data_IF_919532783954
#
_entry.id   IF_919532783954
#
_cell.length_a   1.000
_cell.length_b   1.000
_cell.length_c   1.000
_cell.angle_alpha   90.00
_cell.angle_beta   90.00
_cell.angle_gamma   90.00
#
_symmetry.space_group_name_H-M   'P 1'
#
loop_
_entity.id
_entity.type
_entity.pdbx_description
1 polymer ?
#
# COMPACT_ATOMS: atom_id res chain seq x y z
N UNK A 1 -1.77 -3.11 -13.39
CA UNK A 1 -1.06 -3.76 -12.01
C UNK A 1 -1.80 -5.26 -11.73
N UNK A 2 -0.86 -6.13 -11.57
CA UNK A 2 -1.59 -7.44 -11.13
C UNK A 2 -1.34 -7.77 -9.57
N UNK A 3 -2.24 -6.67 -8.88
CA UNK A 3 -1.50 -7.51 -7.10
C UNK A 3 -1.75 -8.29 -6.89
N UNK A 4 -0.38 -9.06 -6.03
CA UNK A 4 -0.70 -10.27 -5.11
C UNK A 4 -1.69 -10.48 -3.91
N UNK A 5 -2.57 -11.04 -4.05
CA UNK A 5 -4.13 -11.20 -3.16
C UNK A 5 -3.34 -11.16 -2.00
N UNK A 6 -2.30 -12.21 -1.97
CA UNK A 6 -1.78 -12.73 0.00
C UNK A 6 -1.48 -11.23 0.55
N UNK A 7 -0.55 -11.07 -0.29
CA UNK A 7 0.19 -9.78 0.33
C UNK A 7 0.00 -8.78 0.38
N UNK A 8 -1.62 -8.23 0.04
CA UNK A 8 -2.19 -7.36 0.13
C UNK A 8 -3.57 -7.40 0.94
N UNK A 9 -3.67 -8.59 1.42
CA UNK A 9 -4.26 -8.93 2.58
C UNK A 9 -3.74 -8.80 3.97
N UNK A 10 -2.39 -9.59 3.88
CA UNK A 10 -1.27 -8.95 5.25
C UNK A 10 -1.02 -7.79 5.36
N UNK A 11 -0.88 -6.97 4.19
CA UNK A 11 -0.66 -5.24 4.30
C UNK A 11 -1.77 -4.75 5.03
N UNK A 12 -2.78 -5.11 4.61
CA UNK A 12 -4.26 -4.28 4.62
C UNK A 12 -4.17 -4.94 6.01
N UNK A 13 -3.94 -6.05 6.55
CA UNK A 13 -4.72 -6.29 8.02
C UNK A 13 -3.30 -5.41 8.89
N UNK A 14 -2.11 -5.44 8.69
CA UNK A 14 -0.89 -4.78 9.48
C UNK A 14 -1.30 -3.26 9.15
N UNK A 15 -1.64 -2.62 8.28
CA UNK A 15 -1.53 -1.08 8.06
C UNK A 15 -2.77 -0.65 8.96
N UNK A 16 -4.33 -1.72 8.87
CA UNK A 16 -5.21 -1.55 9.79
C UNK A 16 -5.14 -1.51 11.56
N UNK A 17 -3.80 -2.39 11.77
CA UNK A 17 -3.26 -2.63 13.46
C UNK A 17 -2.36 -1.61 13.20
N UNK A 18 -2.10 -0.72 12.79
CA UNK A 18 -1.34 0.71 12.65
C UNK A 18 -2.46 1.89 12.94
N UNK A 19 -3.80 1.33 12.87
CA UNK A 19 -4.78 2.61 13.00
C UNK A 19 -5.45 3.12 11.59
N UNK A 20 -4.90 2.49 10.45
CA UNK A 20 -5.52 2.98 9.47
C UNK A 20 -6.56 2.61 8.39
N UNK A 21 -7.44 3.12 7.64
CA UNK A 21 -8.65 2.33 7.12
C UNK A 21 -8.35 2.42 5.57
N UNK A 22 -9.29 1.60 5.01
CA UNK A 22 -9.49 1.09 4.02
C UNK A 22 -10.63 1.33 3.43
N UNK A 23 -11.52 2.63 3.18
CA UNK A 23 -12.96 2.79 2.41
C UNK A 23 -13.15 2.07 1.35
N UNK A 24 -14.30 1.30 1.46
CA UNK A 24 -14.97 1.30 0.22
C UNK A 24 -15.40 2.78 -0.77
N UNK A 25 -14.28 3.02 -1.37
CA UNK A 25 -14.56 3.77 -2.29
C UNK A 25 -15.64 3.80 -3.37
N UNK A 26 -16.28 4.93 -3.32
CA UNK A 26 -17.60 5.05 -4.89
C UNK A 26 -16.87 4.76 -5.74
N UNK A 27 -18.10 4.13 -6.55
CA UNK A 27 -17.18 4.12 -7.94
C UNK A 27 -16.48 2.56 -8.59
N UNK A 28 -15.57 2.13 -7.26
CA UNK A 28 -15.16 0.81 -7.49
C UNK A 28 -13.94 1.53 -7.26
N UNK A 29 -13.28 2.28 -6.69
CA UNK A 29 -12.05 2.84 -6.62
C UNK A 29 -10.94 2.76 -7.37
N UNK A 30 -11.39 2.14 -9.00
CA UNK A 30 -9.59 2.07 -9.56
C UNK A 30 -9.32 3.88 -9.37
N UNK A 31 -8.34 4.26 -8.92
CA UNK A 31 -8.04 5.69 -9.32
C UNK A 31 -6.70 5.14 -10.75
N UNK A 32 -7.53 5.72 -11.69
CA UNK A 32 -6.26 5.52 -13.04
C UNK A 32 -5.48 5.55 -12.47
N UNK A 33 -3.91 4.87 -12.43
CA UNK A 33 -2.59 4.80 -11.76
C UNK A 33 -2.21 4.03 -12.73
N UNK A 34 -1.03 5.34 -13.48
CA UNK A 34 -0.32 4.27 -14.17
C UNK A 34 1.41 4.84 -13.31
N UNK A 35 2.11 3.35 -13.16
CA UNK A 35 3.22 3.21 -12.53
C UNK A 35 3.95 2.28 -13.29
N UNK A 36 5.09 2.50 -13.21
CA UNK A 36 6.26 1.34 -13.61
C UNK A 36 6.04 -0.16 -12.74
N UNK A 37 5.64 -0.17 -11.92
CA UNK A 37 5.15 -1.00 -10.76
C UNK A 37 4.31 -2.27 -11.76
N UNK A 38 3.31 -1.70 -12.37
CA UNK A 38 2.59 -2.27 -12.93
C UNK A 38 3.29 -3.20 -13.79
N UNK A 39 4.81 -2.97 -14.39
CA UNK A 39 5.80 -3.91 -14.78
C UNK A 39 6.01 -5.07 -14.07
N UNK A 40 6.29 -4.83 -13.30
CA UNK A 40 7.03 -5.30 -12.17
C UNK A 40 6.21 -6.64 -11.79
N UNK A 41 4.76 -6.12 -11.62
CA UNK A 41 3.69 -6.95 -11.10
C UNK A 41 3.46 -8.34 -12.28
N UNK A 42 3.94 -8.42 -13.21
CA UNK A 42 3.50 -9.37 -14.03
C UNK A 42 5.03 -10.74 -14.50
N UNK A 43 6.02 -10.11 -13.17
CA UNK A 43 7.45 -10.60 -13.27
C UNK A 43 7.21 -11.74 -11.80
N UNK A 44 6.73 -11.03 -11.14
CA UNK A 44 7.17 -11.39 -9.43
C UNK A 44 5.45 -11.07 -9.02
N UNK A 45 5.47 -11.29 -7.91
CA UNK A 45 4.49 -11.16 -6.44
C UNK A 45 4.48 -9.63 -6.09
N UNK A 46 3.90 -8.61 -6.05
CA UNK A 46 4.09 -7.50 -5.86
C UNK A 46 2.76 -6.71 -5.22
N UNK A 47 2.42 -5.46 -4.85
CA UNK A 47 1.75 -4.82 -4.36
C UNK A 47 1.77 -3.57 -4.33
N UNK A 48 0.88 -2.47 -4.63
CA UNK A 48 1.28 -1.10 -4.55
C UNK A 48 0.12 -0.43 -3.69
N UNK A 49 0.29 -0.52 -2.29
CA UNK A 49 -1.17 0.36 -2.02
C UNK A 49 -0.91 1.91 -1.66
N UNK A 50 -1.62 2.41 -1.63
CA UNK A 50 -1.89 3.57 -1.24
C UNK A 50 -1.85 4.34 -0.24
N UNK A 51 -1.50 5.32 0.33
CA UNK A 51 -1.46 5.89 1.83
C UNK A 51 -1.96 7.52 1.39
N UNK A 52 -2.93 7.70 2.39
CA UNK A 52 -3.79 8.69 2.27
C UNK A 52 -2.48 9.71 3.19
N UNK A 53 -2.62 11.15 2.76
CA UNK A 53 -2.34 12.00 3.57
C UNK A 53 -3.04 13.43 4.43
N UNK A 54 -4.11 12.52 4.64
CA UNK A 54 -5.74 13.24 4.84
C UNK A 54 -5.30 14.58 4.47
N UNK A 55 -5.11 14.85 3.40
CA UNK A 55 -5.46 16.41 2.43
C UNK A 55 -6.52 15.79 1.32
N UNK A 56 -7.90 15.22 1.53
CA UNK A 56 -8.49 15.49 0.26
C UNK A 56 -9.18 17.37 0.68
N UNK A 57 -9.53 17.61 -0.65
CA UNK A 57 -9.75 17.15 -2.10
C UNK A 57 -8.61 17.08 -2.87
N UNK A 58 -7.42 17.85 -2.28
CA UNK A 58 -6.20 17.72 -3.17
C UNK A 58 -5.74 16.10 -3.74
N UNK A 59 -5.33 16.43 -4.83
CA UNK A 59 -4.41 14.91 -5.54
C UNK A 59 -3.18 14.87 -5.82
N UNK A 60 -2.26 13.64 -6.59
CA UNK A 60 -1.50 14.06 -7.22
C UNK A 60 -0.95 15.01 -7.62
N UNK A 61 -0.12 15.54 -8.31
CA UNK A 61 -0.17 16.59 -9.33
C UNK A 61 -0.48 17.92 -8.90
N UNK A 62 -0.72 18.44 -8.08
CA UNK A 62 -1.45 19.62 -7.29
C UNK A 62 -0.42 20.11 -6.47
N UNK A 63 -0.61 21.60 -6.76
CA UNK A 63 0.71 22.10 -5.36
C UNK A 63 0.14 22.18 -3.95
N UNK A 64 -1.25 22.20 -3.61
CA UNK A 64 -1.71 21.64 -2.46
C UNK A 64 -1.15 20.33 -1.86
N UNK A 65 -1.08 19.24 -2.80
CA UNK A 65 -0.78 17.99 -2.27
C UNK A 65 1.09 18.04 -1.99
N UNK A 66 1.72 18.82 -2.64
CA UNK A 66 2.93 19.37 -2.15
C UNK A 66 2.60 19.44 -1.12
N UNK A 67 2.39 20.78 -0.67
CA UNK A 67 2.27 21.15 0.68
C UNK A 67 1.78 20.17 1.74
N UNK A 68 0.47 19.08 1.50
CA UNK A 68 0.27 18.53 2.60
C UNK A 68 1.55 17.21 2.37
N UNK A 69 2.34 16.97 1.94
CA UNK A 69 3.28 16.05 1.50
C UNK A 69 4.42 16.53 2.62
N UNK A 70 4.75 17.68 3.34
CA UNK A 70 5.63 18.24 3.76
C UNK A 70 4.99 18.70 5.47
N UNK A 71 4.37 17.85 5.86
CA UNK A 71 3.31 18.04 7.12
C UNK A 71 3.97 16.50 7.88
N UNK A 72 3.39 16.83 9.43
CA UNK A 72 3.66 15.40 9.94
C UNK A 72 2.46 14.49 10.03
N UNK A 73 1.62 14.72 9.36
CA UNK A 73 0.66 13.32 8.71
C UNK A 73 1.43 13.08 8.00
N UNK A 74 2.18 13.90 7.06
CA UNK A 74 2.48 12.63 5.97
C UNK A 74 3.85 12.07 6.58
N UNK A 75 4.60 12.38 7.22
CA UNK A 75 5.90 11.87 8.30
C UNK A 75 5.11 10.84 9.09
N UNK A 76 3.86 10.62 9.59
CA UNK A 76 3.25 9.59 10.00
C UNK A 76 2.94 8.61 8.81
N UNK A 77 2.51 9.27 7.76
CA UNK A 77 1.95 8.23 6.67
C UNK A 77 3.18 7.27 6.07
N UNK A 78 4.26 8.13 5.84
CA UNK A 78 5.63 7.78 5.70
C UNK A 78 6.11 6.18 7.13
N UNK A 79 5.87 6.65 7.95
CA UNK A 79 6.63 5.63 9.02
C UNK A 79 5.33 4.33 9.34
N UNK A 80 4.15 5.01 9.26
CA UNK A 80 3.06 3.78 8.88
C UNK A 80 3.25 2.53 7.81
N UNK A 81 3.54 3.00 6.38
CA UNK A 81 3.36 2.82 5.55
C UNK A 81 4.70 1.83 5.41
N UNK A 82 5.70 2.22 5.74
CA UNK A 82 7.25 1.11 6.03
C UNK A 82 7.22 0.16 6.82
N UNK A 83 6.28 0.67 8.40
CA UNK A 83 5.83 -0.56 9.50
C UNK A 83 5.60 -1.35 8.42
N UNK A 84 4.38 -1.00 7.98
CA UNK A 84 3.01 -2.31 7.55
C UNK A 84 3.83 -3.02 6.42
N UNK A 85 4.27 -2.40 5.51
CA UNK A 85 5.40 -3.05 4.79
C UNK A 85 6.59 -4.37 5.34
N UNK A 86 6.87 -3.85 6.42
CA UNK A 86 7.90 -4.98 7.19
C UNK A 86 7.23 -5.96 7.53
N UNK A 87 6.22 -5.45 8.76
CA UNK A 87 5.50 -6.70 8.91
C UNK A 87 4.65 -7.52 8.00
N UNK A 88 4.50 -7.14 6.91
CA UNK A 88 4.09 -8.17 5.28
C UNK A 88 5.12 -8.82 5.24
N UNK A 89 6.57 -8.52 4.61
CA UNK A 89 7.50 -8.73 4.81
C UNK A 89 7.85 -10.04 6.02
N UNK A 90 7.86 -10.53 7.03
CA UNK A 90 8.09 -10.49 8.36
C UNK A 90 7.05 -12.11 8.32
N UNK A 91 5.51 -11.51 8.11
CA UNK A 91 4.66 -12.54 7.87
C UNK A 91 4.31 -13.54 6.40
N UNK A 92 5.26 -12.65 5.40
CA UNK A 92 5.33 -14.00 4.52
C UNK A 92 6.51 -14.68 4.85
N UNK A 93 7.48 -14.24 5.34
CA UNK A 93 9.28 -14.87 5.71
C UNK A 93 8.47 -15.93 6.68
N UNK A 94 7.30 -15.83 7.68
CA UNK A 94 6.94 -17.05 8.78
C UNK A 94 5.92 -17.75 8.03
N UNK A 95 5.44 -17.66 7.50
CA UNK A 95 4.50 -18.42 6.38
C UNK A 95 5.50 -19.10 5.41
N UNK A 96 6.55 -18.88 4.61
CA UNK A 96 7.40 -19.96 3.74
C UNK A 96 7.76 -20.63 4.69
N UNK A 97 8.30 -20.49 6.43
CA UNK A 97 8.90 -21.64 7.26
C UNK A 97 7.97 -23.00 6.95
N UNK A 98 6.65 -22.89 6.59
CA UNK A 98 5.87 -23.61 6.91
C UNK A 98 5.79 -24.69 5.13
N UNK A 99 6.42 -24.19 4.03
CA UNK A 99 6.65 -25.08 2.79
C UNK A 99 5.82 -24.00 1.66
N UNK A 100 6.47 -23.56 0.69
CA UNK A 100 6.02 -23.10 -0.40
C UNK A 100 6.66 -24.27 -1.18
N UNK A 101 5.94 -25.40 -1.52
CA UNK A 101 6.10 -25.77 -2.84
C UNK A 101 5.92 -25.06 -4.08
N UNK A 102 6.68 -24.55 -5.19
CA UNK A 102 6.33 -23.56 -6.12
C UNK A 102 5.33 -24.31 -7.46
N UNK A 103 5.11 -23.57 -8.05
CA UNK A 103 4.31 -24.65 -9.00
C UNK A 103 5.61 -25.04 -10.04
#
# INVERSE_FOLDING_TARGET
MRPDRGMLALYRANAEALGRTFPDLPGGGVVGAATDMGNVSHIVPTIHPMLGLDCAPAVNHQPEFTAACVTTAADRAALDGALAMAWTAADLAAATGGGLSAP
#
